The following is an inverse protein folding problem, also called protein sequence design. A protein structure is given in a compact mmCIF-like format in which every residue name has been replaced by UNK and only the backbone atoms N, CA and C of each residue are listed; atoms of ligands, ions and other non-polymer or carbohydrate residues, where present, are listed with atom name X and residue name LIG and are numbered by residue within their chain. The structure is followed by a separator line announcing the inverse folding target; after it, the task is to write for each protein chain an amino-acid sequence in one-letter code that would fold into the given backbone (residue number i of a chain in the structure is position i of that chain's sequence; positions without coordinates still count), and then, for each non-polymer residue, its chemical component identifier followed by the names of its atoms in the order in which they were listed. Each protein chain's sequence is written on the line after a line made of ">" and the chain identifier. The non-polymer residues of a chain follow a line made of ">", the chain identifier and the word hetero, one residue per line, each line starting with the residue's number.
data_IF_998795453994
#
_entry.id   IF_998795453994
#
_cell.length_a   1.000
_cell.length_b   1.000
_cell.length_c   1.000
_cell.angle_alpha   90.00
_cell.angle_beta   90.00
_cell.angle_gamma   90.00
#
_symmetry.space_group_name_H-M   'P 1'
#
loop_
_entity.id
_entity.type
_entity.pdbx_description
1 polymer ?
#
# COMPACT_ATOMS: atom_id res chain seq x y z
N UNK A 1 0.25 -2.58 -23.49
CA UNK A 1 1.11 -3.13 -23.04
C UNK A 1 1.00 -2.96 -21.49
N UNK A 2 1.18 -3.96 -20.64
CA UNK A 2 1.01 -3.39 -19.11
C UNK A 2 1.72 -2.56 -18.61
N UNK A 3 2.27 -1.61 -18.24
CA UNK A 3 3.83 -0.82 -17.33
C UNK A 3 2.96 -1.33 -15.79
N UNK A 4 3.59 -2.15 -15.90
CA UNK A 4 3.63 -2.65 -14.04
C UNK A 4 3.83 -1.11 -13.11
N UNK A 5 2.86 -0.41 -12.96
CA UNK A 5 3.59 1.05 -12.14
C UNK A 5 4.49 0.65 -11.01
N UNK A 6 4.28 -0.35 -10.31
CA UNK A 6 4.91 -0.56 -9.36
C UNK A 6 6.27 -1.44 -9.24
N UNK A 7 6.44 -2.01 -10.40
CA UNK A 7 7.74 -3.25 -11.02
C UNK A 7 9.08 -2.75 -10.39
N UNK A 8 9.62 -3.23 -9.26
CA UNK A 8 10.36 -3.22 -8.44
C UNK A 8 9.92 -2.18 -7.00
N UNK A 9 8.79 -2.24 -6.78
CA UNK A 9 8.36 -1.34 -5.57
C UNK A 9 8.07 -2.00 -4.44
N UNK A 10 8.34 -2.05 -3.43
CA UNK A 10 7.95 -3.22 -2.59
C UNK A 10 6.10 -2.93 -2.56
N UNK A 11 5.71 -3.96 -1.38
CA UNK A 11 4.09 -3.89 -1.33
C UNK A 11 3.71 -2.38 -0.34
N UNK A 12 4.78 -2.30 0.14
CA UNK A 12 4.85 -1.09 1.43
C UNK A 12 4.69 0.45 0.77
N UNK A 13 5.52 0.33 -0.16
CA UNK A 13 6.01 1.80 -0.77
C UNK A 13 4.85 1.77 -2.21
N UNK A 14 4.24 0.77 -2.19
CA UNK A 14 3.26 0.75 -3.60
C UNK A 14 2.74 1.54 -2.89
N UNK A 15 1.88 0.43 -1.56
CA UNK A 15 0.38 0.70 -1.21
C UNK A 15 1.03 2.30 -0.26
N UNK A 16 1.58 2.90 0.06
CA UNK A 16 1.90 4.06 0.60
C UNK A 16 1.91 5.43 -0.60
N UNK A 17 2.13 4.80 -1.64
CA UNK A 17 1.93 5.92 -3.03
C UNK A 17 0.65 6.53 -3.38
N UNK A 18 -0.13 4.72 -3.08
CA UNK A 18 -1.44 5.12 -3.29
C UNK A 18 -2.23 5.91 -2.35
N UNK A 19 -2.08 5.54 -1.22
CA UNK A 19 -2.67 6.11 0.06
C UNK A 19 -1.92 7.43 0.11
N UNK A 20 -0.82 8.23 -0.58
CA UNK A 20 -0.45 9.47 -0.72
C UNK A 20 -1.35 10.39 -1.89
N UNK A 21 -1.43 9.29 -2.54
CA UNK A 21 -2.11 9.69 -4.20
C UNK A 21 -4.01 10.17 -3.33
N UNK A 22 -4.58 9.08 -2.98
CA UNK A 22 -5.53 8.93 -2.16
C UNK A 22 -5.85 9.79 -1.59
N UNK A 23 -5.26 10.60 -0.33
CA UNK A 23 -4.32 11.05 0.55
C UNK A 23 -6.06 11.01 1.92
N UNK A 24 -6.60 9.34 2.10
CA UNK A 24 -7.46 9.28 2.99
C UNK A 24 -7.40 7.71 3.20
N UNK A 25 -7.53 7.36 4.32
CA UNK A 25 -7.47 6.16 4.72
C UNK A 25 -8.22 5.05 3.56
N UNK A 26 -7.76 3.85 3.39
CA UNK A 26 -7.90 2.93 2.48
C UNK A 26 -8.48 1.80 3.11
N UNK A 27 -9.05 0.26 2.73
CA UNK A 27 -9.20 -0.33 3.54
C UNK A 27 -8.05 -1.63 2.57
N UNK A 28 -7.77 -2.69 3.39
CA UNK A 28 -6.56 -3.47 2.89
C UNK A 28 -6.70 -3.97 1.77
N UNK A 29 -7.93 -4.23 1.85
CA UNK A 29 -8.32 -5.33 0.44
C UNK A 29 -8.45 -4.25 -0.96
N UNK A 30 -9.16 -2.85 -0.71
CA UNK A 30 -8.39 -2.18 -1.81
C UNK A 30 -7.35 -1.49 -2.69
N UNK A 31 -6.32 -1.38 -1.19
CA UNK A 31 -5.52 -1.35 -1.36
C UNK A 31 -4.68 -2.41 -2.07
N UNK A 32 -4.64 -4.03 -1.89
CA UNK A 32 -4.29 -4.53 -2.42
C UNK A 32 -4.84 -5.46 -4.03
N UNK A 33 -5.83 -5.16 -3.93
CA UNK A 33 -6.46 -4.86 -5.39
C UNK A 33 -5.80 -4.01 -6.36
N UNK A 34 -5.95 -2.89 -6.55
CA UNK A 34 -5.40 -1.86 -7.12
C UNK A 34 -3.59 -1.59 -6.71
N UNK A 35 -3.24 -2.33 -6.25
CA UNK A 35 -1.63 -2.55 -6.30
C UNK A 35 -1.35 -3.90 -7.05
N UNK A 36 -2.40 -5.14 -7.54
CA UNK A 36 -2.21 -6.41 -8.28
C UNK A 36 -2.84 -5.83 -9.58
N UNK A 37 -3.65 -4.89 -9.89
CA UNK A 37 -4.05 -4.34 -10.66
C UNK A 37 -3.40 -3.15 -11.39
N UNK A 38 -2.41 -2.08 -10.70
CA UNK A 38 -1.11 -1.73 -11.67
C UNK A 38 -0.13 -2.74 -11.77
N UNK A 39 -0.10 -3.99 -11.55
CA UNK A 39 1.30 -4.81 -11.78
C UNK A 39 2.17 -5.62 -11.04
N UNK A 40 1.75 -4.43 -9.52
CA UNK A 40 2.85 -5.35 -8.27
C UNK A 40 2.32 -6.99 -7.97
N UNK A 41 3.27 -7.47 -9.18
CA UNK A 41 3.34 -8.96 -8.42
C UNK A 41 3.45 -9.03 -7.22
N UNK A 42 2.58 -10.05 -6.09
CA UNK A 42 2.73 -10.05 -4.51
C UNK A 42 3.21 -11.62 -4.69
N UNK A 43 4.01 -12.07 -4.66
CA UNK A 43 4.40 -13.73 -4.86
C UNK A 43 4.24 -14.33 -3.56
N UNK A 44 2.95 -14.18 -3.01
CA UNK A 44 2.27 -15.14 -1.88
C UNK A 44 1.27 -15.12 -2.17
N UNK A 45 0.42 -16.97 -2.08
CA UNK A 45 -0.94 -17.05 -2.36
C UNK A 45 -2.01 -16.52 -2.00
N UNK A 46 -1.88 -15.19 -0.63
CA UNK A 46 -2.41 -14.41 0.27
C UNK A 46 -2.06 -13.25 -0.23
N UNK A 47 -1.97 -12.65 -1.15
CA UNK A 47 -1.81 -10.82 -0.80
C UNK A 47 -2.75 -9.94 -0.08
N UNK A 48 -3.66 -10.21 0.52
CA UNK A 48 -4.01 -9.24 1.45
C UNK A 48 -3.27 -9.79 2.93
N UNK A 49 -2.56 -10.76 3.34
CA UNK A 49 -2.63 -11.20 4.70
C UNK A 49 -1.37 -10.92 4.49
N UNK A 50 -0.27 -11.07 3.38
CA UNK A 50 1.07 -10.67 2.52
C UNK A 50 1.23 -8.41 3.35
N UNK A 51 0.19 -7.93 2.73
CA UNK A 51 -0.10 -6.59 2.33
C UNK A 51 -0.47 -6.37 3.83
N UNK A 52 -1.64 -6.73 4.88
CA UNK A 52 -1.57 -6.38 5.99
C UNK A 52 -0.52 -6.34 7.04
N UNK A 53 -0.07 -7.39 6.86
CA UNK A 53 1.48 -7.90 7.62
C UNK A 53 2.25 -6.97 7.09
N UNK A 54 2.75 -6.70 6.30
CA UNK A 54 3.92 -5.59 5.97
C UNK A 54 3.13 -3.96 6.66
N UNK A 55 2.03 -3.10 5.76
CA UNK A 55 1.11 -2.44 6.71
C UNK A 55 1.28 -2.40 8.06
N UNK A 56 1.15 -3.52 8.98
CA UNK A 56 0.97 -4.03 10.61
C UNK A 56 2.90 -3.60 10.99
N UNK A 57 3.86 -4.22 10.02
CA UNK A 57 4.85 -3.95 10.55
C UNK A 57 5.09 -2.49 10.35
N UNK A 58 5.00 -1.73 9.10
CA UNK A 58 5.39 -0.32 8.77
C UNK A 58 5.08 0.62 9.87
N UNK A 59 5.79 1.31 10.17
CA UNK A 59 5.18 2.14 11.30
C UNK A 59 4.54 3.46 10.73
N UNK A 60 4.44 3.40 9.32
CA UNK A 60 4.37 4.53 8.45
C UNK A 60 2.87 4.29 8.11
N UNK A 61 2.74 3.20 8.70
CA UNK A 61 0.81 3.04 8.44
C UNK A 61 -0.02 3.06 9.80
N UNK A 62 -1.13 3.55 9.64
CA UNK A 62 -2.13 3.46 10.94
C UNK A 62 -3.28 2.80 10.72
N UNK A 63 -3.49 1.79 11.46
CA UNK A 63 -5.21 1.39 11.59
C UNK A 63 -5.88 2.09 12.06
N UNK A 64 -7.05 2.56 11.04
CA UNK A 64 -7.93 3.65 11.57
C UNK A 64 -9.21 2.68 11.56
N UNK A 65 -9.65 1.81 11.36
CA UNK A 65 -10.32 0.87 11.20
C UNK A 65 -10.27 -0.53 10.82
N UNK A 66 -11.53 -1.89 11.07
CA UNK A 66 -11.28 -2.89 11.00
C UNK A 66 -11.24 -2.81 8.99
N UNK A 67 -9.64 -4.05 9.26
CA UNK A 67 -9.18 -3.89 7.69
C UNK A 67 -8.57 -2.17 7.14
N UNK A 68 -9.11 -1.20 7.79
CA UNK A 68 -8.99 0.02 7.12
C UNK A 68 -6.94 0.88 7.82
N UNK A 69 -6.27 1.50 6.96
CA UNK A 69 -4.95 1.51 7.08
C UNK A 69 -5.22 2.96 6.27
N UNK A 70 -4.52 3.68 7.15
CA UNK A 70 -4.00 5.29 6.61
C UNK A 70 -2.51 5.51 6.62
N UNK A 71 -1.96 5.97 5.48
CA UNK A 71 -0.51 6.50 5.93
C UNK A 71 -0.21 7.69 6.47
N UNK A 72 0.46 7.73 7.62
CA UNK A 72 0.74 8.40 8.81
C UNK A 72 1.96 9.32 7.77
N UNK A 73 1.49 10.73 7.78
CA UNK A 73 2.37 11.58 7.10
C UNK A 73 3.31 12.15 7.87
N UNK A 74 3.84 11.63 8.92
CA UNK A 74 4.90 11.91 9.66
C UNK A 74 6.46 11.48 8.81
N UNK A 75 6.46 11.36 7.60
CA UNK A 75 7.97 11.12 6.64
C UNK A 75 7.29 12.33 5.69
N UNK A 76 6.24 13.47 6.15
CA UNK A 76 6.30 14.37 4.67
C UNK A 76 7.44 15.45 4.25
N UNK A 77 8.42 15.16 4.50
CA UNK A 77 9.57 16.34 4.36
C UNK A 77 10.48 15.16 3.36
N UNK A 78 10.16 15.33 2.13
CA UNK A 78 10.99 15.07 1.01
C UNK A 78 10.45 15.15 -0.58
N UNK A 79 9.89 15.91 -0.86
CA UNK A 79 9.55 15.67 -2.34
C UNK A 79 8.87 17.24 -2.56
N UNK A 80 9.93 18.55 -2.60
CA UNK A 80 9.73 19.74 -3.24
C UNK A 80 10.72 19.68 -4.07
#
# INVERSE_FOLDING_TARGET
>A
MGRSKYSGKSVSEAAYEMLREANRAMHAKELVQRLVEGGLQIKGKTPLTSVATSLKRDKRFKKVGPNTFEALEESLIHAV
#
